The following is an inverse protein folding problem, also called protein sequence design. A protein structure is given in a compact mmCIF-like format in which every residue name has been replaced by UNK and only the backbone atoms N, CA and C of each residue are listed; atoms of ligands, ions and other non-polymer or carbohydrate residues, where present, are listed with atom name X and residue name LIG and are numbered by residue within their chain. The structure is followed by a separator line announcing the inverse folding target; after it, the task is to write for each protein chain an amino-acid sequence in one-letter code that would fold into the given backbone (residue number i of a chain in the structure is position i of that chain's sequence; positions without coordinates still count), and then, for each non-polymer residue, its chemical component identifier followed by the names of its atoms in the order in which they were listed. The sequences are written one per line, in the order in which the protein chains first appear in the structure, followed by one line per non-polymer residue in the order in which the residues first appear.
data_IF_525710609353
#
_entry.id   IF_525710609353
#
_cell.length_a   1.000
_cell.length_b   1.000
_cell.length_c   1.000
_cell.angle_alpha   90.00
_cell.angle_beta   90.00
_cell.angle_gamma   90.00
#
_symmetry.space_group_name_H-M   'P 1'
#
loop_
_entity.id
_entity.type
_entity.pdbx_description
1 polymer ?
#
# COMPACT_ATOMS: atom_id res chain seq x y z
N UNK A 1 -1.14 -11.19 31.52
CA UNK A 1 0.62 -11.34 30.92
C UNK A 1 0.26 -10.22 29.59
N UNK A 2 0.81 -9.13 29.59
CA UNK A 2 0.56 -8.07 28.46
C UNK A 2 1.64 -8.64 27.76
N UNK A 3 2.06 -9.70 26.89
CA UNK A 3 3.40 -9.75 26.19
C UNK A 3 3.31 -8.66 25.34
N UNK A 4 4.57 -8.47 25.65
CA UNK A 4 5.19 -6.96 24.85
C UNK A 4 4.97 -6.74 23.75
N UNK A 5 3.52 -6.20 22.86
CA UNK A 5 3.79 -6.29 21.85
C UNK A 5 5.03 -5.26 21.28
N UNK A 6 5.19 -5.29 19.71
CA UNK A 6 6.21 -4.49 19.34
C UNK A 6 5.77 -4.10 18.19
N UNK A 7 5.05 -2.96 17.99
CA UNK A 7 4.31 -2.19 17.14
C UNK A 7 5.46 -1.84 16.04
N UNK A 8 6.56 -1.35 15.96
CA UNK A 8 7.43 -1.23 15.32
C UNK A 8 7.73 -2.47 14.19
N UNK A 9 7.72 -3.49 14.74
CA UNK A 9 7.58 -4.81 13.89
C UNK A 9 6.61 -5.39 13.11
N UNK A 10 5.04 -5.05 13.76
CA UNK A 10 3.59 -4.95 12.86
C UNK A 10 3.51 -4.10 11.93
N UNK A 11 4.36 -2.65 12.10
CA UNK A 11 4.16 -1.91 11.28
C UNK A 11 5.27 -1.44 9.99
N UNK A 12 6.23 -2.35 10.25
CA UNK A 12 7.43 -2.73 9.74
C UNK A 12 7.15 -1.95 7.84
N UNK A 13 6.16 -3.24 7.78
CA UNK A 13 6.20 -2.58 5.86
C UNK A 13 4.46 -2.21 5.70
N UNK A 14 3.99 -1.29 7.07
CA UNK A 14 3.00 -0.33 6.72
C UNK A 14 2.68 0.36 5.75
N UNK A 15 2.38 0.31 4.58
CA UNK A 15 2.53 1.57 3.19
C UNK A 15 2.07 3.04 4.65
N UNK A 16 2.66 3.72 4.03
CA UNK A 16 2.91 4.85 4.54
C UNK A 16 1.45 5.84 4.61
N UNK A 17 0.73 7.06 4.85
CA UNK A 17 -0.51 7.09 5.23
C UNK A 17 -1.64 5.84 5.10
N UNK A 18 -1.07 4.94 5.49
CA UNK A 18 -2.31 4.08 6.43
C UNK A 18 -3.18 3.90 7.41
N UNK A 19 -4.32 4.61 7.27
CA UNK A 19 -5.09 5.11 8.29
C UNK A 19 -4.98 3.94 9.99
N UNK A 20 -4.76 4.64 11.22
CA UNK A 20 -4.71 4.02 12.35
C UNK A 20 -5.52 5.29 13.55
N UNK A 21 -5.48 4.30 14.08
CA UNK A 21 -6.25 5.79 15.58
C UNK A 21 -5.54 5.65 16.58
N UNK A 22 -5.60 6.69 17.31
CA UNK A 22 -5.09 7.28 18.28
C UNK A 22 -6.28 7.84 19.53
N UNK A 23 -6.06 7.29 20.70
CA UNK A 23 -7.05 7.81 21.89
C UNK A 23 -6.96 9.13 22.38
N UNK A 24 -6.22 9.93 21.59
CA UNK A 24 -6.49 11.25 22.28
C UNK A 24 -6.32 12.32 20.83
N UNK A 25 -5.99 11.86 19.66
CA UNK A 25 -5.90 12.39 18.08
C UNK A 25 -6.71 11.74 17.63
N UNK A 26 -7.44 11.35 17.70
CA UNK A 26 -8.80 10.71 16.63
C UNK A 26 -7.68 9.36 15.50
N UNK A 27 -8.15 9.67 14.63
CA UNK A 27 -7.93 9.21 13.31
C UNK A 27 -6.17 10.07 12.60
N UNK A 28 -5.21 9.04 12.87
CA UNK A 28 -4.02 9.58 12.33
C UNK A 28 -3.30 8.09 11.05
N UNK A 29 -2.41 9.27 10.57
CA UNK A 29 -2.04 8.27 9.33
C UNK A 29 -0.77 8.06 9.26
N UNK A 30 -0.46 6.73 9.35
CA UNK A 30 1.27 6.23 9.53
C UNK A 30 2.05 6.98 8.73
N UNK A 31 3.21 7.20 9.13
CA UNK A 31 4.31 7.86 8.48
C UNK A 31 5.39 6.91 8.14
N UNK A 32 6.10 6.69 8.95
CA UNK A 32 7.63 5.55 9.12
C UNK A 32 7.56 5.14 10.26
N UNK A 33 8.64 3.89 10.31
CA UNK A 33 9.13 3.81 11.33
C UNK A 33 11.08 4.26 11.54
N UNK A 34 11.18 4.87 12.61
CA UNK A 34 12.84 5.26 12.73
C UNK A 34 12.87 5.56 13.94
N UNK A 35 14.18 4.73 14.33
CA UNK A 35 15.54 4.41 16.07
C UNK A 35 14.33 4.06 17.04
N UNK A 36 13.31 2.94 16.38
CA UNK A 36 12.57 2.36 16.77
C UNK A 36 11.31 2.95 17.65
N UNK A 37 10.74 4.04 16.75
CA UNK A 37 9.62 5.08 17.01
C UNK A 37 8.86 5.10 16.16
N UNK A 38 7.42 5.13 16.30
CA UNK A 38 6.33 4.81 15.31
C UNK A 38 6.01 6.44 15.04
N UNK A 39 6.06 6.92 13.78
CA UNK A 39 6.10 8.38 13.23
C UNK A 39 4.56 8.04 13.00
N UNK A 40 3.37 8.96 13.40
CA UNK A 40 2.07 9.77 12.48
C UNK A 40 1.85 11.14 12.00
N UNK A 41 1.26 11.05 11.54
CA UNK A 41 0.51 12.70 11.02
C UNK A 41 -0.78 12.81 10.93
N UNK A 42 -1.15 13.97 11.25
CA UNK A 42 -2.07 14.71 11.50
C UNK A 42 -2.11 16.06 10.76
N UNK A 43 -2.68 16.15 9.15
CA UNK A 43 -2.44 17.34 8.46
C UNK A 43 -1.30 17.72 8.35
N UNK A 44 -0.67 18.66 8.77
CA UNK A 44 1.14 18.74 8.76
C UNK A 44 1.52 19.04 9.60
N UNK A 45 1.68 18.38 10.70
CA UNK A 45 1.45 18.11 12.06
C UNK A 45 2.47 16.33 12.52
N UNK A 46 3.70 15.91 12.87
CA UNK A 46 4.05 15.28 13.19
C UNK A 46 4.16 14.64 14.33
N UNK A 47 3.52 13.28 14.79
CA UNK A 47 3.72 12.79 16.10
C UNK A 47 4.32 11.54 15.92
N UNK A 48 5.33 11.18 17.24
CA UNK A 48 5.61 10.10 17.49
C UNK A 48 5.29 9.09 18.85
N UNK A 49 5.97 7.84 18.40
CA UNK A 49 4.99 6.82 19.83
C UNK A 49 6.37 5.94 20.09
N UNK A 50 6.28 5.32 21.14
CA UNK A 50 7.38 4.42 21.30
C UNK A 50 7.05 2.96 21.01
N UNK A 51 7.67 2.05 20.54
CA UNK A 51 7.47 0.57 19.99
C UNK A 51 6.48 0.11 20.32
N UNK A 52 6.05 -0.24 21.54
CA UNK A 52 4.65 -0.35 22.52
C UNK A 52 3.24 0.25 22.20
N UNK A 53 3.40 1.23 21.20
CA UNK A 53 2.26 2.29 21.27
C UNK A 53 2.12 3.30 22.15
N UNK A 54 3.23 3.55 22.95
CA UNK A 54 2.94 4.65 24.38
C UNK A 54 3.37 5.92 24.05
N UNK A 55 2.99 7.05 24.50
CA UNK A 55 3.20 8.40 23.89
C UNK A 55 4.44 8.81 25.09
N UNK A 56 4.15 8.26 26.41
CA UNK A 56 5.27 8.30 27.17
C UNK A 56 5.64 7.15 27.76
N UNK A 57 7.48 7.12 28.15
CA UNK A 57 7.97 5.88 28.59
C UNK A 57 7.36 4.81 29.61
N UNK A 58 6.36 5.69 30.18
CA UNK A 58 5.87 4.80 31.68
C UNK A 58 4.06 4.49 30.96
N UNK A 59 3.58 5.11 29.52
CA UNK A 59 2.04 4.98 29.94
C UNK A 59 1.41 3.91 29.02
N UNK A 60 0.71 4.00 29.06
CA UNK A 60 -0.28 3.36 28.21
C UNK A 60 -0.06 3.01 26.94
N UNK A 61 -0.49 2.07 25.76
CA UNK A 61 -1.05 1.85 24.70
C UNK A 61 -2.03 2.92 24.35
N UNK A 62 -1.85 4.01 23.44
CA UNK A 62 -2.40 4.42 22.96
C UNK A 62 -2.86 4.75 21.56
N UNK A 63 -2.33 3.73 20.50
CA UNK A 63 -2.19 3.51 19.57
C UNK A 63 -3.09 2.83 19.15
N UNK A 64 -4.06 2.58 17.69
CA UNK A 64 -4.84 1.01 17.61
C UNK A 64 -5.37 1.16 16.22
N UNK A 65 -5.49 -0.12 15.52
CA UNK A 65 -5.82 -0.56 14.51
C UNK A 65 -6.67 0.39 13.44
N UNK A 66 -7.66 0.44 14.30
CA UNK A 66 -9.00 1.64 14.30
C UNK A 66 -9.54 1.52 15.59
N UNK A 67 -10.61 2.96 15.46
CA UNK A 67 -11.33 2.83 16.84
C UNK A 67 -11.92 1.80 17.20
N UNK A 68 -12.82 0.92 16.40
CA UNK A 68 -13.29 -0.60 17.06
C UNK A 68 -12.32 -1.64 17.44
N UNK A 69 -11.07 -1.46 16.17
CA UNK A 69 -10.12 -2.69 16.73
C UNK A 69 -9.14 -2.33 17.69
N UNK A 70 -9.09 -2.77 18.39
CA UNK A 70 -8.06 -2.27 19.31
C UNK A 70 -7.09 -3.78 19.83
N UNK A 71 -7.10 -4.71 18.97
CA UNK A 71 -6.10 -5.91 19.20
C UNK A 71 -5.49 -5.99 18.08
N UNK A 72 -3.91 -5.81 18.12
CA UNK A 72 -2.93 -5.62 17.35
C UNK A 72 -2.73 -7.10 16.59
N UNK A 73 -2.95 -7.72 17.22
CA UNK A 73 -2.93 -9.23 16.50
C UNK A 73 -3.77 -9.92 15.37
N UNK A 74 -4.80 -8.99 15.23
CA UNK A 74 -5.95 -9.46 14.23
C UNK A 74 -5.20 -7.77 13.13
N UNK A 75 -4.43 -7.52 13.43
CA UNK A 75 -4.00 -6.11 12.50
C UNK A 75 -3.56 -7.00 11.49
N UNK A 76 -3.98 -6.70 9.51
CA UNK A 76 -3.78 -7.03 8.58
C UNK A 76 -2.77 -6.10 7.85
N UNK A 77 -1.29 -6.17 7.91
CA UNK A 77 -0.82 -4.83 6.89
C UNK A 77 -1.93 -4.83 5.92
N UNK A 78 -1.76 -3.31 5.53
CA UNK A 78 -2.95 -2.93 4.18
C UNK A 78 -2.27 -3.22 2.98
N UNK A 79 -2.32 -4.00 1.66
CA UNK A 79 -1.43 -4.11 1.17
C UNK A 79 -1.19 -2.17 0.31
N UNK A 80 -0.44 -2.65 -0.17
CA UNK A 80 0.51 -0.99 -0.56
C UNK A 80 -0.34 -0.81 -2.06
N UNK A 81 -1.69 0.17 -1.89
CA UNK A 81 -2.09 1.11 -3.22
C UNK A 81 -1.35 0.87 -4.33
N UNK A 82 -1.29 0.35 -5.33
CA UNK A 82 -0.47 0.55 -6.68
C UNK A 82 -0.98 1.79 -6.94
N UNK A 83 0.32 2.66 -7.06
CA UNK A 83 -0.08 3.83 -7.89
C UNK A 83 0.84 3.69 -9.52
N UNK A 84 -0.28 3.54 -10.48
CA UNK A 84 0.48 3.89 -12.29
C UNK A 84 1.97 4.85 -12.16
N UNK A 85 2.07 5.98 -11.42
CA UNK A 85 2.55 6.74 -11.51
C UNK A 85 3.81 6.36 -10.74
N UNK A 86 4.05 5.22 -9.96
CA UNK A 86 5.12 5.08 -9.22
C UNK A 86 6.09 4.22 -10.55
N UNK A 87 5.51 4.18 -11.54
CA UNK A 87 6.01 3.21 -12.90
C UNK A 87 7.84 4.55 -13.30
N UNK A 88 8.62 3.91 -13.80
CA UNK A 88 9.67 4.12 -14.46
C UNK A 88 9.78 3.82 -15.67
N UNK A 89 9.96 4.21 -16.92
CA UNK A 89 10.23 3.90 -17.99
C UNK A 89 11.32 2.78 -18.32
N UNK A 90 11.28 1.54 -19.06
CA UNK A 90 11.44 -0.02 -18.72
C UNK A 90 10.98 -0.54 -17.62
N UNK A 91 10.34 -0.06 -16.60
CA UNK A 91 10.04 -0.97 -15.78
C UNK A 91 8.69 -2.55 -16.37
N UNK A 92 9.41 -3.77 -15.61
CA UNK A 92 8.44 -4.57 -16.52
C UNK A 92 7.67 -4.89 -16.04
N UNK A 93 6.52 -5.10 -15.97
CA UNK A 93 4.99 -4.65 -16.09
C UNK A 93 4.01 -6.02 -16.47
N UNK A 94 3.21 -6.25 -15.85
CA UNK A 94 2.10 -7.13 -16.34
C UNK A 94 1.00 -6.49 -17.16
N UNK A 95 0.44 -6.67 -17.72
CA UNK A 95 -0.70 -5.98 -18.81
C UNK A 95 -1.85 -6.79 -19.78
N UNK A 96 -3.18 -6.00 -19.13
CA UNK A 96 -4.08 -6.58 -20.36
C UNK A 96 -5.42 -5.75 -20.75
N UNK A 97 -6.25 -5.92 -21.66
CA UNK A 97 -6.95 -5.52 -22.08
C UNK A 97 -8.59 -5.79 -21.52
N UNK A 98 -9.34 -4.87 -21.31
CA UNK A 98 -10.66 -5.38 -20.46
C UNK A 98 -11.62 -6.57 -21.21
N UNK A 99 -10.80 -6.78 -22.22
CA UNK A 99 -11.82 -8.25 -23.31
C UNK A 99 -10.50 -9.21 -22.88
N UNK A 100 -9.71 -9.64 -22.95
CA UNK A 100 -8.53 -10.21 -22.90
C UNK A 100 -8.24 -11.04 -21.63
N UNK A 101 -8.14 -12.43 -21.99
CA UNK A 101 -8.03 -13.45 -20.72
C UNK A 101 -6.84 -13.45 -19.98
N UNK A 102 -5.82 -13.05 -20.29
CA UNK A 102 -4.40 -13.18 -19.90
C UNK A 102 -3.75 -12.22 -19.51
N UNK A 103 -2.57 -12.12 -18.65
CA UNK A 103 -1.99 -10.98 -18.42
C UNK A 103 -0.46 -11.25 -19.12
N UNK A 104 -0.14 -10.00 -19.80
CA UNK A 104 1.19 -10.10 -20.86
C UNK A 104 2.27 -9.47 -20.17
N UNK A 105 3.50 -10.03 -19.83
CA UNK A 105 4.52 -9.11 -19.28
C UNK A 105 5.29 -8.24 -20.43
N UNK A 106 5.30 -7.17 -19.55
CA UNK A 106 6.04 -6.11 -21.14
C UNK A 106 6.38 -4.97 -20.23
N UNK A 107 7.29 -4.05 -20.92
CA UNK A 107 8.00 -3.09 -19.86
C UNK A 107 7.23 -1.81 -20.62
N UNK A 108 7.08 -1.05 -19.32
CA UNK A 108 6.39 0.59 -19.13
C UNK A 108 7.25 1.58 -19.86
N UNK A 109 6.42 2.05 -20.67
CA UNK A 109 7.15 3.09 -21.39
C UNK A 109 6.73 4.59 -20.86
N UNK A 110 5.41 4.98 -20.64
CA UNK A 110 4.77 6.21 -20.31
C UNK A 110 2.83 5.97 -20.03
N UNK A 111 2.66 6.86 -18.62
CA UNK A 111 1.23 6.63 -18.57
C UNK A 111 0.72 7.58 -19.40
N UNK A 112 -0.60 7.40 -20.16
CA UNK A 112 -1.30 8.36 -20.92
C UNK A 112 -2.36 8.76 -20.33
N UNK A 113 -2.52 9.67 -19.88
CA UNK A 113 -3.75 10.77 -19.23
C UNK A 113 -4.70 11.18 -20.39
N UNK A 114 -5.23 10.47 -21.27
CA UNK A 114 -6.40 11.13 -22.18
C UNK A 114 -7.59 10.86 -21.73
N UNK A 115 -8.51 11.41 -21.45
CA UNK A 115 -9.88 11.73 -20.92
C UNK A 115 -11.27 10.80 -20.97
N UNK A 116 -10.75 9.81 -21.32
CA UNK A 116 -11.91 8.88 -21.05
C UNK A 116 -11.38 7.52 -21.12
N UNK A 117 -9.92 7.22 -21.44
CA UNK A 117 -9.85 5.80 -21.23
C UNK A 117 -8.03 5.97 -20.86
N UNK A 118 -8.05 6.25 -19.80
CA UNK A 118 -6.50 6.15 -19.09
C UNK A 118 -5.79 5.01 -18.71
N UNK A 119 -4.76 4.78 -19.56
CA UNK A 119 -4.20 3.72 -19.91
C UNK A 119 -2.64 3.91 -19.70
N UNK A 120 -1.84 2.47 -20.01
CA UNK A 120 -0.16 2.94 -20.17
C UNK A 120 0.35 2.32 -21.49
N UNK A 121 1.36 3.15 -21.73
CA UNK A 121 1.81 2.31 -22.92
C UNK A 121 3.63 1.71 -22.77
N UNK A 122 2.77 0.35 -23.78
CA UNK A 122 4.31 -0.39 -23.49
C UNK A 122 5.66 0.17 -24.49
N UNK A 123 6.33 -0.70 -25.14
CA UNK A 123 7.56 -0.20 -25.56
C UNK A 123 7.28 -0.53 -26.69
N UNK A 124 6.12 -0.89 -27.20
CA UNK A 124 5.32 -1.55 -28.57
C UNK A 124 4.53 -0.49 -28.87
N UNK A 125 4.06 0.53 -28.53
CA UNK A 125 3.36 1.55 -28.90
C UNK A 125 1.85 1.02 -28.37
N UNK A 126 1.69 -0.19 -27.94
CA UNK A 126 0.38 -0.80 -27.64
C UNK A 126 -0.40 -0.07 -26.42
N UNK A 127 -1.29 0.67 -26.10
CA UNK A 127 -1.74 1.01 -24.69
C UNK A 127 -3.12 0.14 -24.09
N UNK A 128 -2.54 0.10 -22.88
CA UNK A 128 -3.37 -1.14 -21.91
C UNK A 128 -4.02 -0.52 -21.16
N UNK A 129 -5.69 -0.72 -20.86
CA UNK A 129 -6.36 -0.24 -19.55
C UNK A 129 -5.90 -0.59 -18.22
N UNK A 130 -5.36 -1.74 -18.36
CA UNK A 130 -5.17 -2.72 -16.94
C UNK A 130 -3.19 -3.00 -16.71
N UNK A 131 -2.79 -2.33 -15.45
CA UNK A 131 -1.45 -2.67 -15.58
C UNK A 131 -1.26 -2.78 -13.66
N UNK A 132 -0.52 -3.79 -14.11
CA UNK A 132 0.29 -4.48 -12.47
C UNK A 132 1.93 -4.62 -12.28
N UNK A 133 2.44 -4.19 -11.48
CA UNK A 133 3.95 -4.55 -11.58
C UNK A 133 4.18 -5.98 -11.66
N UNK A 134 5.12 -6.07 -12.70
CA UNK A 134 6.01 -7.69 -12.68
C UNK A 134 7.02 -7.49 -11.56
N UNK A 135 6.41 -8.21 -10.38
CA UNK A 135 7.55 -8.80 -9.38
C UNK A 135 7.35 -10.01 -8.69
N UNK A 136 7.47 -10.51 -7.35
CA UNK A 136 7.55 -11.97 -7.12
C UNK A 136 6.04 -11.89 -6.94
N UNK A 137 5.34 -11.27 -6.62
CA UNK A 137 3.82 -11.51 -5.63
C UNK A 137 2.74 -11.35 -7.47
N UNK A 138 2.72 -11.13 -8.30
CA UNK A 138 2.57 -11.09 -9.65
C UNK A 138 2.81 -11.63 -10.85
N UNK A 139 3.97 -12.48 -10.56
CA UNK A 139 5.12 -13.01 -12.01
C UNK A 139 4.15 -14.25 -12.38
N UNK A 140 3.54 -15.02 -11.17
CA UNK A 140 2.81 -16.21 -11.32
C UNK A 140 1.71 -16.13 -12.23
N UNK A 141 1.14 -14.67 -12.17
CA UNK A 141 -0.34 -14.22 -13.08
C UNK A 141 0.26 -14.52 -14.64
N UNK A 142 1.29 -13.39 -15.23
CA UNK A 142 1.75 -13.86 -16.18
C UNK A 142 1.13 -15.42 -17.08
N UNK A 143 0.07 -14.75 -18.15
CA UNK A 143 -0.37 -15.97 -19.24
C UNK A 143 -1.30 -16.50 -18.61
N UNK A 144 -2.03 -15.75 -17.06
CA UNK A 144 -3.02 -16.72 -17.26
C UNK A 144 -4.30 -15.10 -16.61
N UNK A 145 -5.35 -15.86 -16.63
CA UNK A 145 -6.65 -14.80 -16.81
C UNK A 145 -7.27 -14.96 -15.46
N UNK A 146 -6.43 -15.18 -13.93
CA UNK A 146 -6.17 -14.84 -12.48
C UNK A 146 -6.53 -13.14 -12.43
N UNK A 147 -7.30 -13.03 -11.87
CA UNK A 147 -7.73 -11.89 -11.08
C UNK A 147 -6.47 -11.79 -10.15
N UNK A 148 -6.44 -10.29 -9.57
CA UNK A 148 -4.98 -9.71 -8.82
C UNK A 148 -6.01 -9.29 -7.53
N UNK A 149 -6.55 -9.65 -6.90
CA UNK A 149 -7.57 -9.08 -6.04
C UNK A 149 -6.60 -8.13 -5.11
N UNK A 150 -5.27 -8.31 -4.46
CA UNK A 150 -4.05 -8.16 -3.74
C UNK A 150 -4.04 -6.63 -4.37
N UNK A 151 -4.22 -6.25 -5.98
CA UNK A 151 -3.40 -5.32 -6.55
C UNK A 151 -5.31 -4.20 -6.66
N UNK A 152 -5.00 -2.49 -6.40
CA UNK A 152 -5.61 -1.73 -6.35
C UNK A 152 -5.88 -1.93 -7.98
N UNK A 153 -7.00 -1.72 -8.28
CA UNK A 153 -7.67 -1.91 -9.82
C UNK A 153 -7.90 -0.07 -9.86
N UNK A 154 -6.62 0.57 -10.09
CA UNK A 154 -6.95 1.83 -10.60
C UNK A 154 -7.92 2.18 -11.81
N UNK A 155 -7.72 1.26 -12.68
CA UNK A 155 -8.70 1.31 -14.13
C UNK A 155 -10.15 1.49 -13.35
N UNK A 156 -11.11 1.11 -12.43
CA UNK A 156 -11.91 1.09 -12.19
C UNK A 156 -12.83 2.16 -11.62
N UNK A 157 -11.97 2.87 -11.20
CA UNK A 157 -12.69 4.52 -10.47
C UNK A 157 -13.19 5.22 -11.21
#
# INVERSE_FOLDING_TARGET
MNENINLCEILKDCPKDTKIYCTFLGDVLFSKIKNNKIFVHIRCVEYYFYSDGTFNPEGECVIFPSREQRDWSKFKVPIKKFNPKDFKPFDKVLVRCRKATCWEATFFRCLIIQSVIGGIIDTSTISWPQCIPYNKDTSHLANTSKDCPDYYKWWDE
#
